data_IF_890038047514
#
_entry.id   IF_890038047514
#
_cell.length_a   1.000
_cell.length_b   1.000
_cell.length_c   1.000
_cell.angle_alpha   90.00
_cell.angle_beta   90.00
_cell.angle_gamma   90.00
#
_symmetry.space_group_name_H-M   'P 1'
#
loop_
_entity.id
_entity.type
_entity.pdbx_description
1 polymer ?
#
# COMPACT_ATOMS: atom_id res chain seq x y z
N UNK A 1 38.28 -33.51 35.64
CA UNK A 1 37.34 -33.73 34.45
C UNK A 1 35.97 -33.48 34.55
N UNK A 2 36.10 -32.30 33.57
CA UNK A 2 34.58 -31.63 32.88
C UNK A 2 34.59 -31.07 31.63
N UNK A 3 34.32 -31.94 31.02
CA UNK A 3 34.20 -31.81 29.28
C UNK A 3 33.09 -32.37 28.95
N UNK A 4 32.00 -32.38 28.62
CA UNK A 4 31.01 -32.93 27.20
C UNK A 4 29.80 -32.65 27.42
N UNK A 5 28.73 -31.62 28.32
CA UNK A 5 27.49 -31.72 27.88
C UNK A 5 26.90 -30.36 27.34
N UNK A 6 28.27 -29.49 26.65
CA UNK A 6 27.28 -28.16 25.47
C UNK A 6 27.01 -28.76 24.29
N UNK A 7 26.39 -29.64 23.94
CA UNK A 7 26.11 -29.68 22.06
C UNK A 7 24.82 -30.04 22.37
N UNK A 8 23.94 -29.20 22.41
CA UNK A 8 22.63 -29.56 21.42
C UNK A 8 21.52 -28.40 21.67
N UNK A 9 22.20 -27.15 21.30
CA UNK A 9 21.21 -25.66 20.72
C UNK A 9 20.57 -26.28 19.29
N UNK A 10 20.45 -27.68 19.03
CA UNK A 10 19.38 -27.55 17.78
C UNK A 10 17.91 -26.61 17.56
N UNK A 11 18.36 -25.83 16.47
CA UNK A 11 17.28 -25.51 15.81
C UNK A 11 15.91 -25.56 16.75
N UNK A 12 15.23 -24.24 16.75
CA UNK A 12 14.03 -23.77 18.07
C UNK A 12 13.29 -22.81 16.92
N UNK A 13 13.76 -22.69 15.64
CA UNK A 13 12.52 -21.91 15.18
C UNK A 13 12.04 -22.08 14.37
N UNK A 14 11.59 -23.70 14.07
CA UNK A 14 10.53 -23.83 13.33
C UNK A 14 9.08 -24.43 14.04
N UNK A 15 8.33 -24.12 14.82
CA UNK A 15 7.57 -24.22 15.17
C UNK A 15 6.23 -23.69 14.36
N UNK A 16 5.35 -24.36 13.70
CA UNK A 16 4.85 -23.84 12.71
C UNK A 16 3.38 -23.52 13.29
N UNK A 17 3.33 -23.27 14.56
CA UNK A 17 2.86 -23.18 15.36
C UNK A 17 2.49 -21.47 16.00
N UNK A 18 3.74 -21.01 16.05
CA UNK A 18 3.68 -19.50 16.16
C UNK A 18 2.73 -18.82 14.97
N UNK A 19 1.57 -18.07 15.58
CA UNK A 19 0.83 -16.78 14.44
C UNK A 19 1.84 -15.83 14.14
N UNK A 20 2.84 -15.47 14.78
CA UNK A 20 3.88 -14.43 14.28
C UNK A 20 4.14 -14.79 13.46
N UNK A 21 4.80 -15.84 12.37
CA UNK A 21 5.27 -16.61 11.54
C UNK A 21 4.62 -16.24 10.20
N UNK A 22 2.73 -16.29 10.24
CA UNK A 22 2.32 -15.33 9.15
C UNK A 22 1.93 -14.56 9.03
N UNK A 23 2.59 -13.20 9.83
CA UNK A 23 2.90 -11.58 9.59
C UNK A 23 4.23 -12.06 9.38
N UNK A 24 5.12 -12.32 9.17
CA UNK A 24 6.52 -11.90 9.06
C UNK A 24 6.83 -11.79 7.46
N UNK A 25 6.32 -12.62 6.16
CA UNK A 25 5.99 -11.79 5.32
C UNK A 25 5.00 -10.69 4.90
N UNK A 26 4.44 -9.79 5.57
CA UNK A 26 3.61 -8.82 5.63
C UNK A 26 4.69 -7.84 6.04
N UNK A 27 5.39 -7.83 7.53
CA UNK A 27 6.24 -6.99 7.79
C UNK A 27 7.52 -6.58 6.62
N UNK A 28 7.98 -8.18 5.96
CA UNK A 28 9.05 -7.57 5.53
C UNK A 28 8.86 -7.11 3.87
N UNK A 29 7.18 -7.33 3.24
CA UNK A 29 7.21 -6.82 2.20
C UNK A 29 6.58 -4.78 2.76
N UNK A 30 6.62 -4.88 3.85
CA UNK A 30 5.89 -3.20 4.38
C UNK A 30 7.70 -2.53 4.02
N UNK A 31 8.61 -2.92 4.74
CA UNK A 31 10.12 -2.73 4.55
C UNK A 31 10.30 -2.87 3.09
N UNK A 32 9.98 -3.89 2.18
CA UNK A 32 10.45 -3.57 1.17
C UNK A 32 10.23 -2.42 0.35
N UNK A 33 8.58 -2.16 0.26
CA UNK A 33 7.78 -1.11 -0.19
C UNK A 33 8.82 0.40 0.26
N UNK A 34 9.08 0.18 1.35
CA UNK A 34 9.55 1.73 1.75
C UNK A 34 10.88 1.87 1.33
N UNK A 35 11.98 1.00 1.06
CA UNK A 35 12.98 0.80 0.49
C UNK A 35 12.75 0.88 -0.86
N UNK A 36 11.70 0.39 -1.49
CA UNK A 36 11.93 0.66 -3.14
C UNK A 36 11.51 2.13 -3.48
N UNK A 37 10.56 2.61 -2.77
CA UNK A 37 10.02 4.22 -2.51
C UNK A 37 11.15 5.33 -2.79
N UNK A 38 12.34 4.80 -1.42
CA UNK A 38 13.44 5.74 -1.51
C UNK A 38 14.95 5.26 -2.60
N UNK A 39 14.27 4.04 -3.25
CA UNK A 39 15.30 4.55 -4.91
C UNK A 39 14.26 4.90 -6.02
N UNK A 40 13.32 5.69 -6.00
CA UNK A 40 12.75 6.13 -6.66
C UNK A 40 12.05 5.44 -7.91
N UNK A 41 11.09 4.56 -7.02
CA UNK A 41 10.60 3.23 -7.73
C UNK A 41 9.45 3.43 -8.89
N UNK A 42 8.76 4.43 -8.17
CA UNK A 42 7.15 4.97 -9.40
C UNK A 42 7.90 5.49 -10.36
N UNK A 43 8.89 6.29 -9.85
CA UNK A 43 9.49 6.98 -11.57
C UNK A 43 10.27 6.44 -12.51
N UNK A 44 11.34 5.71 -12.20
CA UNK A 44 11.96 4.80 -12.95
C UNK A 44 12.11 3.60 -13.14
N UNK A 45 10.67 2.75 -12.32
CA UNK A 45 10.34 1.23 -12.23
C UNK A 45 8.90 1.32 -13.11
N UNK A 46 8.03 2.10 -12.88
CA UNK A 46 6.58 2.31 -12.84
C UNK A 46 6.74 3.40 -14.20
N UNK A 47 7.24 4.30 -14.35
CA UNK A 47 7.25 4.96 -15.74
C UNK A 47 7.95 4.51 -16.66
N UNK A 48 9.21 3.71 -16.44
CA UNK A 48 10.25 3.53 -17.32
C UNK A 48 9.69 2.30 -17.81
N UNK A 49 9.05 1.42 -17.26
CA UNK A 49 8.79 -0.42 -17.83
C UNK A 49 7.45 -0.28 -17.74
N UNK A 50 6.82 0.62 -17.67
CA UNK A 50 5.22 0.96 -17.84
C UNK A 50 4.44 0.14 -17.17
N UNK A 51 5.01 -0.45 -15.91
CA UNK A 51 4.32 -1.27 -15.15
C UNK A 51 2.97 -0.76 -14.55
N UNK A 52 2.33 -1.23 -14.05
CA UNK A 52 0.98 -1.16 -13.13
C UNK A 52 1.89 -0.97 -11.31
N UNK A 53 1.54 0.14 -11.03
CA UNK A 53 1.54 0.02 -9.45
C UNK A 53 0.88 -1.01 -8.77
N UNK A 54 1.36 -1.94 -7.65
CA UNK A 54 1.18 -2.57 -6.78
C UNK A 54 0.82 -2.41 -5.16
N UNK A 55 0.09 -3.10 -4.66
CA UNK A 55 -0.40 -2.86 -3.10
C UNK A 55 0.66 -3.10 -2.72
N UNK A 56 1.21 -2.81 -1.30
CA UNK A 56 2.06 -2.93 -0.19
C UNK A 56 2.31 -4.50 0.16
N UNK A 57 0.98 -5.18 -0.25
CA UNK A 57 1.19 -6.28 0.30
C UNK A 57 0.74 -7.50 -0.83
N UNK A 58 1.41 -7.10 -2.14
CA UNK A 58 1.41 -8.06 -3.20
C UNK A 58 1.87 -9.12 -3.66
N UNK A 59 3.22 -9.17 -2.88
CA UNK A 59 3.85 -10.64 -2.86
C UNK A 59 3.85 -11.51 -1.43
N UNK A 60 3.03 -10.43 -0.55
CA UNK A 60 2.81 -11.67 0.61
C UNK A 60 1.92 -12.65 0.63
N UNK A 61 0.72 -11.90 -0.32
CA UNK A 61 -0.73 -12.75 -0.67
C UNK A 61 -0.52 -12.93 -2.03
N UNK A 62 -1.02 -14.79 -2.40
CA UNK A 62 -0.86 -14.92 -3.78
C UNK A 62 -2.42 -14.67 -4.43
N UNK A 63 -1.78 -13.81 -5.67
CA UNK A 63 -2.88 -13.59 -6.03
C UNK A 63 -2.66 -13.88 -7.76
N UNK A 64 -1.97 -13.74 -9.06
CA UNK A 64 -2.00 -14.34 -10.07
C UNK A 64 -0.41 -14.59 -10.14
N UNK A 65 0.07 -16.24 -9.80
CA UNK A 65 1.37 -16.26 -9.82
C UNK A 65 2.19 -15.99 -11.26
N UNK A 66 1.52 -16.03 -12.18
CA UNK A 66 2.41 -15.67 -12.97
C UNK A 66 3.21 -13.91 -13.60
N UNK A 67 1.64 -13.55 -13.11
CA UNK A 67 1.56 -11.87 -12.97
C UNK A 67 3.03 -11.38 -12.12
N UNK A 68 2.78 -12.17 -11.05
CA UNK A 68 3.48 -12.58 -9.44
C UNK A 68 5.39 -12.75 -9.71
N UNK A 69 5.27 -13.67 -10.52
CA UNK A 69 6.54 -14.36 -11.09
C UNK A 69 7.08 -13.18 -12.05
N UNK A 70 6.54 -12.82 -13.19
CA UNK A 70 7.06 -11.41 -13.80
C UNK A 70 7.54 -10.56 -13.48
N UNK A 71 6.30 -10.08 -12.72
CA UNK A 71 6.54 -8.71 -11.72
C UNK A 71 7.89 -8.93 -10.54
N UNK A 72 8.26 -10.10 -10.02
CA UNK A 72 9.26 -10.38 -9.17
C UNK A 72 10.48 -10.40 -9.66
N UNK A 73 10.84 -10.78 -10.56
CA UNK A 73 12.06 -11.30 -11.94
C UNK A 73 12.21 -9.66 -12.38
N UNK A 74 11.04 -9.16 -12.48
CA UNK A 74 11.47 -7.75 -13.52
C UNK A 74 11.93 -6.48 -12.30
N UNK A 75 11.51 -6.72 -11.09
CA UNK A 75 12.15 -6.03 -10.27
C UNK A 75 13.16 -6.02 -9.28
N UNK A 76 13.61 -7.77 -9.76
CA UNK A 76 15.19 -8.05 -9.56
C UNK A 76 16.21 -7.51 -10.33
N UNK A 77 15.46 -7.53 -11.56
CA UNK A 77 16.18 -7.08 -12.80
C UNK A 77 16.65 -5.39 -12.35
N UNK A 78 15.95 -4.60 -12.16
CA UNK A 78 15.56 -3.35 -11.79
C UNK A 78 16.39 -2.72 -10.57
N UNK A 79 16.67 -3.71 -9.70
CA UNK A 79 17.48 -3.53 -8.46
C UNK A 79 18.73 -3.98 -9.00
N UNK A 80 18.99 -5.02 -9.47
CA UNK A 80 20.14 -5.52 -9.84
C UNK A 80 21.23 -4.07 -11.16
N UNK A 81 20.23 -3.73 -11.88
CA UNK A 81 20.30 -2.30 -12.87
C UNK A 81 21.07 -1.51 -11.88
N UNK A 82 20.07 -0.80 -11.00
CA UNK A 82 20.60 0.26 -9.81
C UNK A 82 21.88 0.22 -9.27
N UNK A 83 22.45 -1.31 -8.87
CA UNK A 83 23.71 -1.85 -8.69
C UNK A 83 24.54 -1.43 -9.78
N UNK A 84 24.76 -1.01 -11.15
CA UNK A 84 25.49 -0.58 -11.90
C UNK A 84 25.40 -1.99 -12.70
N UNK A 85 24.72 -3.19 -12.86
CA UNK A 85 25.58 -4.15 -13.09
C UNK A 85 24.23 -4.52 -14.40
N UNK A 86 24.76 -4.48 -15.65
CA UNK A 86 24.16 -5.55 -16.63
C UNK A 86 23.09 -6.23 -16.60
N UNK A 87 21.58 -6.19 -16.14
CA UNK A 87 20.77 -7.45 -16.16
C UNK A 87 19.62 -6.56 -17.37
N UNK A 88 19.46 -7.95 -18.08
CA UNK A 88 18.41 -7.77 -19.67
C UNK A 88 17.20 -7.99 -18.85
N UNK A 89 16.18 -7.41 -19.15
CA UNK A 89 14.75 -7.12 -18.94
C UNK A 89 13.86 -8.92 -18.86
N UNK A 90 13.68 -9.49 -18.34
CA UNK A 90 13.24 -10.56 -18.25
C UNK A 90 11.82 -10.36 -19.12
N UNK A 91 11.22 -11.18 -19.87
CA UNK A 91 9.80 -11.30 -20.91
C UNK A 91 8.92 -12.02 -20.34
N UNK A 92 7.96 -12.17 -20.62
CA UNK A 92 6.77 -13.07 -19.94
C UNK A 92 6.89 -14.39 -20.33
N UNK A 93 7.64 -14.53 -21.77
CA UNK A 93 7.56 -15.64 -22.43
C UNK A 93 9.02 -16.56 -21.97
N UNK A 94 9.94 -15.83 -21.20
CA UNK A 94 11.05 -16.29 -20.90
C UNK A 94 10.92 -18.12 -19.91
N UNK A 95 11.80 -18.78 -19.37
CA UNK A 95 11.77 -20.11 -19.50
C UNK A 95 11.67 -19.68 -18.01
N UNK A 96 10.86 -19.86 -17.07
CA UNK A 96 11.09 -19.36 -15.64
C UNK A 96 12.59 -20.32 -14.77
N UNK A 97 12.23 -21.16 -15.09
CA UNK A 97 14.03 -21.99 -14.60
C UNK A 97 15.21 -20.84 -15.04
N UNK A 98 15.50 -20.71 -16.10
CA UNK A 98 16.62 -19.96 -16.34
C UNK A 98 16.38 -18.49 -16.24
N UNK A 99 15.69 -17.69 -16.02
CA UNK A 99 15.55 -16.18 -15.48
C UNK A 99 15.76 -16.42 -13.69
N UNK A 100 15.31 -17.56 -13.21
CA UNK A 100 15.36 -17.74 -11.82
C UNK A 100 17.06 -18.01 -11.87
N UNK A 101 17.94 -18.62 -12.51
CA UNK A 101 19.32 -18.81 -12.25
C UNK A 101 19.81 -17.75 -12.77
N UNK A 102 19.44 -17.06 -13.38
CA UNK A 102 20.11 -15.50 -13.59
C UNK A 102 20.21 -15.04 -12.69
N UNK A 103 19.07 -14.43 -11.72
CA UNK A 103 18.55 -13.95 -10.48
C UNK A 103 19.42 -14.18 -9.75
N UNK A 104 19.29 -15.50 -9.29
CA UNK A 104 20.59 -16.41 -8.43
C UNK A 104 21.90 -15.97 -8.54
N UNK A 105 22.27 -16.25 -9.79
CA UNK A 105 23.74 -15.82 -9.94
C UNK A 105 23.97 -14.16 -9.63
N UNK A 106 23.21 -13.40 -10.09
CA UNK A 106 23.18 -12.37 -9.89
C UNK A 106 23.13 -11.52 -8.48
N UNK A 107 22.75 -12.64 -7.15
CA UNK A 107 22.31 -12.33 -5.92
C UNK A 107 23.55 -13.51 -5.17
N UNK A 108 24.14 -13.69 -5.94
CA UNK A 108 25.71 -14.82 -5.19
C UNK A 108 27.10 -14.05 -5.46
N UNK A 109 26.77 -13.02 -6.98
CA UNK A 109 27.44 -12.01 -7.35
C UNK A 109 27.55 -11.01 -6.07
N UNK A 110 26.69 -10.64 -5.59
CA UNK A 110 26.17 -9.59 -3.91
C UNK A 110 26.65 -9.82 -3.39
N UNK A 111 27.15 -11.42 -2.56
CA UNK A 111 27.14 -12.27 -1.76
C UNK A 111 26.42 -11.86 -1.21
N UNK A 112 25.46 -12.35 -1.34
CA UNK A 112 24.01 -12.92 -0.69
C UNK A 112 23.83 -14.39 -1.04
N UNK A 113 24.18 -14.92 0.26
CA UNK A 113 23.67 -16.16 0.39
C UNK A 113 22.08 -17.08 0.67
N UNK A 114 21.71 -17.44 -0.72
CA UNK A 114 20.12 -18.35 -1.09
C UNK A 114 20.53 -19.90 -0.10
N UNK A 115 19.50 -19.83 0.82
CA UNK A 115 19.76 -21.57 1.31
C UNK A 115 18.02 -21.91 0.97
N UNK A 116 17.77 -22.26 -0.15
CA UNK A 116 16.48 -22.73 -0.45
C UNK A 116 16.55 -22.98 -2.05
N UNK A 117 15.48 -24.46 -2.55
CA UNK A 117 15.52 -24.50 -3.55
C UNK A 117 14.77 -23.41 -4.37
N UNK A 118 15.40 -23.64 -5.78
CA UNK A 118 14.98 -22.48 -6.90
C UNK A 118 13.43 -22.62 -7.31
N UNK A 119 12.95 -24.08 -7.58
CA UNK A 119 11.25 -24.29 -7.55
C UNK A 119 10.31 -23.22 -6.39
N UNK A 120 10.85 -22.78 -5.07
CA UNK A 120 10.22 -22.08 -4.65
C UNK A 120 10.01 -20.39 -4.99
N UNK A 121 10.78 -19.87 -5.67
CA UNK A 121 10.99 -18.81 -6.40
C UNK A 121 9.58 -18.67 -7.80
N UNK A 122 9.66 -20.23 -8.25
CA UNK A 122 8.79 -20.04 -9.39
C UNK A 122 7.54 -19.63 -9.14
N UNK A 123 7.40 -19.74 -7.80
CA UNK A 123 6.01 -19.15 -7.37
C UNK A 123 5.53 -17.73 -7.28
N UNK A 124 6.52 -17.16 -7.39
CA UNK A 124 6.44 -15.10 -7.62
C UNK A 124 6.22 -14.50 -6.14
N UNK A 125 5.69 -15.37 -5.47
CA UNK A 125 4.93 -14.80 -4.12
C UNK A 125 5.94 -15.42 -3.28
N UNK A 126 5.63 -14.77 -1.80
CA UNK A 126 5.92 -15.31 -0.66
C UNK A 126 7.14 -15.07 -0.15
N UNK A 127 7.30 -15.90 1.12
CA UNK A 127 8.90 -15.45 2.18
C UNK A 127 10.21 -15.19 0.80
N UNK A 128 10.20 -16.32 0.46
CA UNK A 128 11.87 -16.46 -0.35
C UNK A 128 11.65 -15.24 -1.45
N UNK A 129 11.02 -14.92 -2.01
CA UNK A 129 10.61 -14.09 -2.86
C UNK A 129 10.68 -12.62 -2.16
N UNK A 130 9.99 -12.22 -1.85
CA UNK A 130 10.82 -11.11 -0.53
C UNK A 130 11.88 -10.81 -0.10
N UNK A 131 12.34 -11.75 0.62
CA UNK A 131 13.78 -11.97 1.00
C UNK A 131 14.85 -11.59 0.11
N UNK A 132 14.64 -12.48 -1.49
CA UNK A 132 15.40 -11.59 -2.43
C UNK A 132 15.49 -9.99 -2.71
N UNK A 133 14.66 -9.81 -2.61
CA UNK A 133 13.98 -9.11 -3.26
C UNK A 133 14.81 -7.76 -2.07
N UNK A 134 14.26 -7.67 -0.88
CA UNK A 134 15.05 -6.99 0.15
C UNK A 134 16.36 -6.71 0.65
N UNK A 135 16.64 -8.17 -0.01
CA UNK A 135 18.74 -7.99 -0.07
C UNK A 135 19.02 -7.30 -1.25
N UNK A 136 18.69 -7.48 -2.46
CA UNK A 136 18.57 -6.60 -3.38
C UNK A 136 18.59 -5.29 -3.09
N UNK A 137 17.50 -4.97 -2.65
CA UNK A 137 17.21 -3.40 -2.13
C UNK A 137 18.60 -3.01 -1.14
N UNK A 138 18.37 -3.43 -0.21
CA UNK A 138 19.59 -3.18 1.16
C UNK A 138 20.82 -2.90 -0.09
N UNK A 139 21.35 -3.64 -1.04
CA UNK A 139 22.86 -3.19 -1.72
C UNK A 139 22.44 -2.39 -2.26
N UNK A 140 21.19 -2.32 -3.22
CA UNK A 140 20.72 -0.45 -3.98
C UNK A 140 20.93 0.64 -3.04
N UNK A 141 20.36 0.22 -1.95
CA UNK A 141 20.20 1.37 -0.74
C UNK A 141 21.82 1.76 -0.79
N UNK A 142 22.73 1.27 0.05
CA UNK A 142 23.98 1.39 0.21
C UNK A 142 24.67 1.78 -1.42
N UNK A 143 24.47 1.34 -2.28
CA UNK A 143 24.88 2.19 -3.12
C UNK A 143 24.51 3.47 -3.75
N UNK A 144 23.35 3.71 -3.77
CA UNK A 144 22.58 4.83 -3.75
C UNK A 144 22.84 6.12 -2.81
N UNK A 145 23.56 5.23 -1.43
CA UNK A 145 23.59 6.22 -0.37
C UNK A 145 22.86 7.54 0.35
N UNK A 146 21.31 6.78 0.37
CA UNK A 146 20.30 7.64 0.49
C UNK A 146 20.59 8.50 1.93
N UNK A 147 20.21 9.72 1.63
CA UNK A 147 20.07 10.78 3.04
C UNK A 147 18.83 11.00 2.65
N UNK A 148 17.88 10.52 4.16
CA UNK A 148 16.73 11.06 4.49
C UNK A 148 16.94 12.83 4.86
N UNK A 149 16.15 13.06 3.79
CA UNK A 149 15.83 14.51 3.84
C UNK A 149 14.91 14.93 4.78
N UNK A 150 15.24 15.95 5.75
CA UNK A 150 14.41 16.32 6.64
C UNK A 150 12.80 16.67 6.02
N UNK A 151 11.40 16.21 6.70
CA UNK A 151 10.18 16.80 6.40
C UNK A 151 10.20 17.81 6.29
N UNK A 152 9.50 18.61 5.62
CA UNK A 152 9.28 20.00 5.15
C UNK A 152 7.84 19.96 5.61
N UNK A 153 7.66 21.12 6.95
CA UNK A 153 6.22 21.05 6.72
C UNK A 153 5.30 21.59 5.65
N UNK A 154 4.27 21.36 5.37
CA UNK A 154 3.58 21.88 4.39
C UNK A 154 3.51 23.27 4.87
N UNK A 155 3.60 24.01 3.70
CA UNK A 155 3.38 25.74 4.41
C UNK A 155 2.03 25.41 4.65
N UNK A 156 1.45 26.02 5.76
CA UNK A 156 0.12 25.95 5.74
C UNK A 156 -0.09 27.38 4.71
N UNK A 157 -0.76 27.08 3.73
CA UNK A 157 -1.52 27.80 2.60
C UNK A 157 -2.75 28.72 3.91
N UNK A 158 -2.06 30.00 4.31
CA UNK A 158 -3.13 30.98 4.69
C UNK A 158 -3.93 30.92 3.80
N UNK A 159 -4.98 30.34 4.05
CA UNK A 159 -6.34 30.38 3.32
C UNK A 159 -6.71 32.46 3.19
N UNK A 160 -6.12 32.73 2.45
CA UNK A 160 -6.37 34.22 2.56
C UNK A 160 -8.04 34.74 2.45
N UNK A 161 -8.81 34.29 3.55
CA UNK A 161 -10.50 34.91 3.79
C UNK A 161 -10.69 35.62 2.50
N UNK A 162 -11.16 35.33 1.38
CA UNK A 162 -11.18 36.17 0.32
C UNK A 162 -12.51 36.45 0.85
N UNK A 163 -12.80 38.07 0.46
CA UNK A 163 -13.72 38.48 1.25
C UNK A 163 -14.87 37.66 0.26
N UNK A 164 -15.73 37.04 0.80
CA UNK A 164 -16.98 36.57 0.38
C UNK A 164 -17.51 37.90 -0.43
N UNK A 165 -17.59 37.72 -1.69
CA UNK A 165 -18.31 39.20 -2.84
C UNK A 165 -19.45 39.16 -2.00
N UNK A 166 -20.14 40.04 -1.62
CA UNK A 166 -21.39 40.45 -1.09
C UNK A 166 -22.98 39.76 -2.42
N UNK A 167 -21.74 39.42 -3.63
CA UNK A 167 -23.19 39.35 -4.95
C UNK A 167 -23.12 37.73 -5.02
N UNK A 168 -22.36 36.95 -3.98
CA UNK A 168 -23.03 35.20 -3.65
C UNK A 168 -24.61 35.45 -2.78
N UNK A 169 -25.48 36.34 -2.44
CA UNK A 169 -26.49 36.97 -1.78
C UNK A 169 -27.76 36.80 -2.96
N UNK A 170 -27.14 37.20 -4.15
CA UNK A 170 -28.32 36.98 -5.19
C UNK A 170 -28.80 36.04 -6.10
N UNK A 171 -29.29 34.75 -4.98
CA UNK A 171 -28.92 32.97 -6.07
C UNK A 171 -30.26 32.46 -5.40
N UNK A 172 -31.49 33.09 -4.67
CA UNK A 172 -32.18 32.11 -3.82
C UNK A 172 -33.56 32.79 -4.94
N UNK A 173 -33.77 34.46 -4.84
CA UNK A 173 -34.54 34.99 -5.80
C UNK A 173 -34.69 34.57 -7.26
N UNK A 174 -33.41 34.96 -7.81
CA UNK A 174 -33.53 34.25 -9.16
C UNK A 174 -33.79 32.48 -9.57
N UNK A 175 -33.26 32.01 -8.89
CA UNK A 175 -33.63 31.06 -8.86
C UNK A 175 -35.11 30.48 -8.10
N UNK A 176 -35.65 31.13 -7.82
CA UNK A 176 -36.98 31.12 -7.56
C UNK A 176 -37.96 31.78 -8.86
N UNK A 177 -37.68 32.99 -9.85
CA UNK A 177 -37.83 33.13 -10.93
C UNK A 177 -37.87 32.41 -12.03
N UNK A 178 -36.67 31.56 -11.95
CA UNK A 178 -36.28 30.82 -12.92
C UNK A 178 -37.61 29.03 -13.34
N UNK A 179 -37.56 28.90 -11.32
CA UNK A 179 -38.34 27.57 -11.61
C UNK A 179 -40.14 28.19 -11.84
N UNK A 180 -40.03 28.99 -12.01
CA UNK A 180 -41.83 30.09 -11.66
C UNK A 180 -41.68 29.81 -13.15
N UNK A 181 -40.48 30.13 -13.91
CA UNK A 181 -40.80 30.62 -15.46
C UNK A 181 -40.89 28.96 -16.43
N UNK A 182 -40.21 27.97 -16.11
CA UNK A 182 -40.06 27.01 -16.34
C UNK A 182 -41.36 25.79 -15.85
N UNK A 183 -42.54 26.27 -15.45
CA UNK A 183 -43.80 25.45 -15.15
C UNK A 183 -44.66 26.09 -16.33
N UNK A 184 -44.61 26.95 -17.09
CA UNK A 184 -44.96 27.58 -17.84
C UNK A 184 -45.64 27.26 -19.70
N UNK A 185 -44.67 26.48 -19.71
CA UNK A 185 -44.47 25.79 -21.05
C UNK A 185 -44.78 23.96 -21.09
N UNK A 186 -45.84 23.56 -21.81
CA UNK A 186 -46.05 21.88 -22.00
C UNK A 186 -44.93 21.29 -22.72
N UNK A 187 -44.75 20.40 -21.55
CA UNK A 187 -44.00 19.04 -22.29
C UNK A 187 -44.47 18.03 -21.16
N UNK A 188 -45.91 17.86 -21.45
CA UNK A 188 -46.39 16.49 -20.74
C UNK A 188 -45.99 14.78 -21.03
N UNK A 189 -44.76 14.88 -21.63
CA UNK A 189 -44.08 13.22 -22.11
C UNK A 189 -43.00 13.08 -21.07
N UNK A 190 -42.66 14.22 -20.18
CA UNK A 190 -41.52 13.82 -19.35
C UNK A 190 -41.56 13.54 -17.51
N UNK A 191 -42.62 13.18 -17.11
CA UNK A 191 -43.23 12.84 -16.06
C UNK A 191 -42.44 11.73 -15.66
N UNK A 192 -41.56 11.81 -14.97
CA UNK A 192 -40.78 11.12 -14.29
C UNK A 192 -41.57 10.04 -13.16
N UNK A 193 -41.74 8.85 -13.27
CA UNK A 193 -42.81 8.28 -12.57
C UNK A 193 -42.59 8.21 -10.98
N UNK A 194 -43.43 8.72 -10.52
CA UNK A 194 -43.41 8.88 -8.84
C UNK A 194 -42.34 7.75 -7.84
N UNK A 195 -42.66 6.07 -8.42
CA UNK A 195 -42.27 5.69 -8.11
C UNK A 195 -40.56 5.13 -8.21
N UNK A 196 -39.87 5.62 -8.82
CA UNK A 196 -38.74 6.04 -9.29
C UNK A 196 -37.88 7.35 -8.09
N UNK A 197 -38.48 8.21 -7.74
CA UNK A 197 -38.04 9.14 -6.56
C UNK A 197 -38.57 8.34 -5.81
N UNK A 198 -39.63 7.31 -5.33
CA UNK A 198 -39.38 6.79 -4.08
C UNK A 198 -38.08 5.64 -3.60
N UNK A 199 -38.04 5.18 -5.24
CA UNK A 199 -36.49 4.55 -5.03
C UNK A 199 -35.28 5.19 -4.65
N UNK A 200 -34.90 5.87 -5.33
CA UNK A 200 -33.81 7.15 -5.06
C UNK A 200 -33.87 7.22 -3.46
N UNK A 201 -35.02 8.01 -3.48
CA UNK A 201 -35.20 8.09 -1.38
C UNK A 201 -34.74 7.26 -0.32
N UNK A 202 -35.11 5.82 -0.66
CA UNK A 202 -35.43 4.38 -0.13
C UNK A 202 -33.72 4.29 0.03
N UNK A 203 -32.83 4.40 -1.49
CA UNK A 203 -31.82 3.81 -1.82
C UNK A 203 -30.98 5.04 -0.88
N UNK A 204 -31.02 6.30 -0.97
CA UNK A 204 -30.18 7.45 -0.19
C UNK A 204 -30.70 7.18 1.27
N UNK A 205 -31.09 7.00 1.79
CA UNK A 205 -31.62 6.58 2.85
C UNK A 205 -30.83 5.60 3.84
N UNK A 206 -31.37 4.14 2.94
CA UNK A 206 -30.57 2.90 2.92
C UNK A 206 -28.24 3.38 3.17
N UNK A 207 -28.42 4.37 2.03
CA UNK A 207 -26.79 4.32 2.11
C UNK A 207 -26.36 5.42 3.63
N UNK A 208 -27.18 6.53 3.99
CA UNK A 208 -27.18 7.36 5.08
C UNK A 208 -26.97 6.59 6.48
N UNK A 209 -28.03 5.58 6.60
CA UNK A 209 -27.89 4.74 7.23
C UNK A 209 -26.65 3.27 7.73
N UNK A 210 -26.26 3.32 6.29
CA UNK A 210 -24.85 2.64 6.82
C UNK A 210 -23.16 3.56 6.40
N UNK A 211 -23.48 4.75 6.29
CA UNK A 211 -22.47 5.78 7.05
C UNK A 211 -22.81 5.88 8.15
N UNK A 212 -23.68 5.78 9.09
CA UNK A 212 -23.44 6.22 10.16
C UNK A 212 -22.93 5.30 11.29
N UNK A 213 -21.02 5.69 11.30
CA UNK A 213 -20.21 5.36 12.24
C UNK A 213 -20.70 5.15 13.51
N UNK A 214 -20.56 4.09 14.03
CA UNK A 214 -20.90 3.38 15.59
C UNK A 214 -20.96 4.72 16.54
N UNK A 215 -22.07 4.34 16.80
CA UNK A 215 -22.14 5.98 18.39
C UNK A 215 -20.77 6.35 18.74
N UNK A 216 -20.09 7.46 18.84
CA UNK A 216 -18.79 7.95 19.24
C UNK A 216 -19.19 7.63 20.96
N UNK A 217 -18.56 6.66 21.00
CA UNK A 217 -18.47 6.21 22.56
C UNK A 217 -17.59 7.93 23.06
N UNK A 218 -18.74 8.41 24.21
CA UNK A 218 -18.60 9.58 24.88
C UNK A 218 -18.24 9.48 26.00
N UNK A 219 -16.47 9.51 26.47
CA UNK A 219 -16.15 9.28 27.66
C UNK A 219 -17.01 10.19 28.67
N UNK A 220 -18.05 9.38 29.42
CA UNK A 220 -18.54 10.07 30.98
C UNK A 220 -17.20 10.19 32.46
N UNK A 221 -16.34 10.84 31.83
CA UNK A 221 -15.64 11.18 32.91
C UNK A 221 -15.42 12.32 33.48
N UNK A 222 -15.84 12.51 34.58
CA UNK A 222 -15.87 13.51 35.27
C UNK A 222 -14.70 14.08 35.93
N UNK A 223 -14.70 15.41 35.59
CA UNK A 223 -13.07 16.44 36.26
C UNK A 223 -12.39 15.96 37.60
N UNK A 224 -13.41 16.13 38.16
CA UNK A 224 -13.25 16.38 39.91
C UNK A 224 -12.91 14.48 40.29
N UNK A 225 -13.31 13.83 39.60
CA UNK A 225 -12.85 12.71 39.76
C UNK A 225 -11.35 11.74 39.44
N UNK A 226 -11.09 12.43 38.36
CA UNK A 226 -9.62 12.32 37.54
C UNK A 226 -8.96 13.01 39.03
N UNK A 227 -9.45 14.57 39.36
CA UNK A 227 -7.89 15.21 39.92
C UNK A 227 -8.07 14.48 41.90
N UNK A 228 -9.23 13.46 42.25
CA UNK A 228 -9.01 12.75 43.17
C UNK A 228 -8.04 12.09 43.23
N UNK A 229 -8.12 11.25 41.56
CA UNK A 229 -7.69 9.83 41.67
C UNK A 229 -5.59 10.63 41.62
N UNK A 230 -5.34 11.37 41.19
CA UNK A 230 -3.76 12.22 40.99
C UNK A 230 -3.64 12.73 42.17
N UNK A 231 -4.46 13.21 43.32
CA UNK A 231 -4.06 13.76 44.77
C UNK A 231 -3.88 11.77 45.28
N UNK A 232 -4.06 10.77 45.26
CA UNK A 232 -3.73 9.74 45.28
C UNK A 232 -2.93 9.41 45.27
N UNK A 233 -2.41 9.49 44.80
CA UNK A 233 -0.55 8.60 43.82
C UNK A 233 0.35 9.58 44.65
#
# INVERSE_FOLDING_TARGET
>A
MALDQLSSRGSALDDPTDPSQAYQPFISMDDLMDKLKALNYDDEFIKALKMRPFSRYYFAIQTNPGEQFFLFTSLAAWLVRKLGRPFEQPQEYDDPNSTIATVLDATRDLGITVDFAPNKLKQGYGRHAIYILNCLADRAMEHVHFVWKKPKPPVELEVEEQPIDDEAELLLEKIEEEMAAEDSEEDEDNLLHIDDLQNITNINKSLLEAQKQEEILESNTNSEEWRLEIERV
#
